data_IF_884539002080
#
_entry.id   IF_884539002080
#
_cell.length_a   1.000
_cell.length_b   1.000
_cell.length_c   1.000
_cell.angle_alpha   90.00
_cell.angle_beta   90.00
_cell.angle_gamma   90.00
#
_symmetry.space_group_name_H-M   'P 1'
#
loop_
_entity.id
_entity.type
_entity.pdbx_description
1 polymer ?
#
# COMPACT_ATOMS: atom_id res chain seq x y z
N UNK A 1 39.42 6.84 -7.77
CA UNK A 1 39.45 6.67 -9.60
C UNK A 1 38.28 6.66 -9.87
N UNK A 2 38.20 7.80 -11.50
CA UNK A 2 36.93 7.78 -11.67
C UNK A 2 35.82 6.53 -12.09
N UNK A 3 34.87 6.73 -11.93
CA UNK A 3 33.80 5.65 -11.74
C UNK A 3 33.88 5.57 -13.88
N UNK A 4 33.48 4.10 -14.41
CA UNK A 4 33.97 3.55 -15.82
C UNK A 4 32.05 4.21 -15.97
N UNK A 5 32.27 4.54 -16.81
CA UNK A 5 31.05 4.49 -18.35
C UNK A 5 30.46 3.40 -18.10
N UNK A 6 29.12 3.39 -17.65
CA UNK A 6 28.35 2.04 -17.87
C UNK A 6 27.17 2.18 -19.14
N UNK A 7 27.31 1.40 -20.11
CA UNK A 7 26.61 1.17 -21.29
C UNK A 7 25.46 0.47 -21.12
N UNK A 8 24.26 0.91 -20.94
CA UNK A 8 23.35 -0.06 -21.12
C UNK A 8 22.39 -0.49 -22.31
N UNK A 9 22.30 -1.67 -23.02
CA UNK A 9 21.60 -1.58 -24.74
C UNK A 9 20.19 -2.16 -23.95
N UNK A 10 19.49 -2.00 -25.57
CA UNK A 10 17.88 -2.13 -25.18
C UNK A 10 17.64 -3.80 -24.99
N UNK A 11 17.06 -4.85 -24.38
CA UNK A 11 16.75 -6.00 -24.62
C UNK A 11 16.40 -6.36 -25.65
N UNK A 12 16.31 -7.79 -26.20
CA UNK A 12 16.25 -8.36 -27.29
C UNK A 12 14.22 -7.91 -27.57
N UNK A 13 14.12 -7.29 -28.35
CA UNK A 13 12.70 -8.18 -28.58
C UNK A 13 12.05 -6.27 -28.43
N UNK A 14 12.90 -5.32 -27.49
CA UNK A 14 12.10 -4.22 -27.23
C UNK A 14 11.69 -3.02 -29.18
N UNK A 15 10.34 -2.89 -28.52
CA UNK A 15 9.91 -1.61 -29.55
C UNK A 15 10.98 -0.64 -30.29
N UNK A 16 11.74 -0.26 -29.24
CA UNK A 16 12.40 0.97 -29.74
C UNK A 16 14.01 0.73 -29.08
N UNK A 17 14.49 0.87 -29.35
CA UNK A 17 16.27 0.82 -29.13
C UNK A 17 17.10 1.83 -28.49
N UNK A 18 17.06 1.71 -27.12
CA UNK A 18 18.18 3.04 -26.37
C UNK A 18 19.24 2.62 -25.94
N UNK A 19 20.33 3.44 -26.36
CA UNK A 19 21.65 3.21 -25.73
C UNK A 19 21.65 3.90 -24.61
N UNK A 20 22.15 3.75 -23.41
CA UNK A 20 22.56 4.57 -22.17
C UNK A 20 23.83 4.48 -21.49
N UNK A 21 24.27 5.42 -21.62
CA UNK A 21 26.03 5.44 -20.88
C UNK A 21 25.82 6.61 -19.95
N UNK A 22 26.30 5.99 -18.87
CA UNK A 22 26.45 6.92 -17.75
C UNK A 22 27.81 7.10 -17.17
N UNK A 23 28.25 8.32 -17.42
CA UNK A 23 29.29 8.95 -16.56
C UNK A 23 28.86 9.48 -14.85
N UNK A 24 30.56 9.70 -14.73
CA UNK A 24 29.88 10.09 -13.04
C UNK A 24 31.08 11.55 -13.39
N UNK A 25 30.39 12.66 -12.40
CA UNK A 25 30.88 13.79 -12.50
C UNK A 25 30.88 14.18 -11.03
N UNK A 26 31.91 14.25 -10.28
CA UNK A 26 32.02 14.50 -8.31
C UNK A 26 30.67 13.04 -7.89
N UNK A 27 29.80 13.96 -7.48
CA UNK A 27 28.62 13.57 -6.99
C UNK A 27 27.85 13.67 -7.65
N UNK A 28 27.56 14.12 -9.07
CA UNK A 28 26.49 14.01 -10.16
C UNK A 28 26.49 13.18 -11.03
N UNK A 29 26.19 13.18 -12.39
CA UNK A 29 26.06 11.96 -13.68
C UNK A 29 26.00 12.41 -14.47
N UNK A 30 26.00 12.73 -16.00
CA UNK A 30 26.15 12.76 -16.65
C UNK A 30 25.45 10.89 -17.61
N UNK A 31 24.26 11.66 -18.05
CA UNK A 31 23.18 10.69 -18.58
C UNK A 31 23.35 11.01 -20.33
N UNK A 32 24.37 9.93 -21.05
CA UNK A 32 24.08 10.14 -22.72
C UNK A 32 23.11 8.96 -23.30
N UNK A 33 21.94 9.26 -23.68
CA UNK A 33 20.94 8.23 -24.58
C UNK A 33 20.91 8.62 -26.04
N UNK A 34 21.29 7.80 -27.06
CA UNK A 34 21.15 7.59 -27.60
C UNK A 34 19.84 6.86 -28.09
N UNK A 35 18.68 7.36 -29.16
CA UNK A 35 17.35 6.72 -29.05
C UNK A 35 16.91 6.10 -30.43
N UNK A 36 15.58 5.76 -31.04
CA UNK A 36 15.42 5.40 -32.52
C UNK A 36 15.56 6.55 -33.49
N UNK A 37 16.46 6.88 -34.35
CA UNK A 37 16.66 8.09 -35.05
C UNK A 37 18.03 8.35 -35.10
N UNK A 38 18.57 9.05 -35.60
CA UNK A 38 19.82 9.77 -35.61
C UNK A 38 19.76 11.17 -34.22
N UNK A 39 19.00 10.43 -32.97
CA UNK A 39 18.80 11.71 -31.95
C UNK A 39 19.77 11.00 -31.26
N UNK A 40 20.73 11.91 -30.42
CA UNK A 40 21.67 11.66 -29.39
C UNK A 40 21.23 12.96 -28.45
N UNK A 41 20.97 12.64 -26.91
CA UNK A 41 20.82 13.65 -26.25
C UNK A 41 21.94 13.59 -24.79
N UNK A 42 21.95 14.48 -23.93
CA UNK A 42 22.68 14.33 -23.01
C UNK A 42 22.13 15.63 -21.78
N UNK A 43 22.12 14.46 -20.87
CA UNK A 43 21.63 15.61 -19.39
C UNK A 43 22.39 15.35 -18.61
N UNK A 44 22.10 16.33 -17.67
CA UNK A 44 23.15 16.55 -16.47
C UNK A 44 22.27 15.89 -15.65
N UNK A 45 22.77 14.97 -14.12
CA UNK A 45 21.80 14.62 -13.37
C UNK A 45 22.53 15.08 -11.85
N UNK A 46 22.75 16.25 -11.59
CA UNK A 46 23.88 16.58 -10.21
C UNK A 46 23.60 16.31 -9.12
N UNK A 47 22.13 15.77 -8.78
CA UNK A 47 22.21 15.00 -7.69
C UNK A 47 21.70 14.30 -7.49
N UNK A 48 21.68 12.81 -6.63
CA UNK A 48 20.63 11.43 -6.69
C UNK A 48 19.16 11.32 -5.88
N UNK A 49 18.91 12.54 -6.24
CA UNK A 49 17.32 13.31 -4.89
C UNK A 49 16.35 12.85 -6.11
N UNK A 50 14.85 12.31 -5.79
CA UNK A 50 14.07 11.78 -6.22
C UNK A 50 13.19 13.04 -7.33
N UNK A 51 13.42 14.35 -6.75
CA UNK A 51 12.78 15.58 -7.63
C UNK A 51 13.54 15.06 -8.86
N UNK A 52 15.26 15.22 -8.38
CA UNK A 52 15.95 15.13 -10.21
C UNK A 52 15.87 13.91 -11.12
N UNK A 53 15.53 13.03 -10.41
CA UNK A 53 15.62 11.34 -11.43
C UNK A 53 14.10 12.41 -11.98
N UNK A 54 12.99 13.50 -11.41
CA UNK A 54 11.87 13.16 -12.33
C UNK A 54 11.80 14.23 -13.46
N UNK A 55 12.73 15.41 -12.91
CA UNK A 55 13.21 16.10 -14.09
C UNK A 55 13.88 15.55 -15.26
N UNK A 56 14.91 14.84 -14.67
CA UNK A 56 15.83 14.03 -15.94
C UNK A 56 14.33 12.94 -16.84
N UNK A 57 13.38 12.56 -16.28
CA UNK A 57 12.75 12.01 -17.16
C UNK A 57 11.35 13.06 -17.67
N UNK A 58 11.66 13.70 -17.59
CA UNK A 58 10.54 15.20 -17.66
C UNK A 58 11.36 15.17 -19.29
N UNK A 59 12.59 15.20 -19.37
CA UNK A 59 13.68 16.09 -20.23
C UNK A 59 13.38 15.30 -21.62
N UNK A 60 13.40 13.59 -20.88
CA UNK A 60 13.94 12.90 -21.96
C UNK A 60 12.22 12.32 -22.35
N UNK A 61 11.45 12.65 -21.62
CA UNK A 61 10.29 12.66 -22.29
C UNK A 61 10.31 13.48 -23.68
N UNK A 62 10.32 14.99 -22.98
CA UNK A 62 10.23 15.75 -24.60
C UNK A 62 10.85 15.09 -25.25
N UNK A 63 11.76 14.88 -25.50
CA UNK A 63 13.58 14.58 -26.50
C UNK A 63 12.72 13.30 -27.33
N UNK A 64 12.22 12.64 -27.01
CA UNK A 64 12.31 11.08 -27.39
C UNK A 64 10.83 10.49 -27.31
N UNK A 65 9.60 11.45 -26.67
CA UNK A 65 8.48 10.62 -26.50
C UNK A 65 8.18 10.18 -25.72
N UNK A 66 8.79 9.91 -24.87
CA UNK A 66 8.86 8.61 -23.94
C UNK A 66 7.62 9.01 -23.24
N UNK A 67 6.88 8.42 -21.59
CA UNK A 67 5.85 8.54 -20.76
C UNK A 67 6.69 9.78 -19.76
N UNK A 68 5.94 10.65 -19.71
CA UNK A 68 6.27 12.13 -18.54
C UNK A 68 5.85 11.50 -17.16
N UNK A 69 6.84 11.56 -16.51
CA UNK A 69 6.51 11.30 -15.22
C UNK A 69 4.90 12.44 -14.59
N UNK A 70 4.19 11.26 -13.49
CA UNK A 70 3.04 11.61 -13.32
C UNK A 70 3.20 12.96 -12.38
N UNK A 71 3.43 12.82 -11.87
CA UNK A 71 3.89 13.95 -10.66
C UNK A 71 4.36 15.51 -11.54
N UNK A 72 5.09 15.37 -12.63
CA UNK A 72 4.82 16.59 -13.60
C UNK A 72 3.87 16.77 -14.53
N UNK A 73 2.89 15.65 -14.69
CA UNK A 73 1.70 16.62 -15.71
C UNK A 73 1.02 17.15 -14.29
N UNK A 74 0.79 18.73 -14.96
CA UNK A 74 -0.32 19.50 -14.39
C UNK A 74 -1.62 18.49 -14.38
N UNK A 75 -2.03 18.23 -13.23
CA UNK A 75 -3.34 17.61 -12.74
C UNK A 75 -3.83 18.76 -12.32
N UNK A 76 -4.87 19.35 -13.07
CA UNK A 76 -6.13 19.93 -13.03
C UNK A 76 -6.85 19.29 -11.86
N UNK A 77 -6.94 19.19 -10.24
CA UNK A 77 -7.73 18.29 -9.62
C UNK A 77 -8.98 19.26 -9.86
N UNK A 78 -9.87 18.77 -9.77
CA UNK A 78 -11.11 18.89 -10.02
C UNK A 78 -11.50 19.92 -8.81
N UNK A 79 -11.61 21.14 -8.15
CA UNK A 79 -12.35 21.77 -7.11
C UNK A 79 -13.26 21.41 -7.28
N UNK A 80 -12.87 20.22 -6.25
CA UNK A 80 -14.59 19.13 -5.31
C UNK A 80 -14.00 19.82 -4.20
N UNK A 81 -15.01 20.47 -3.45
CA UNK A 81 -15.34 20.95 -2.19
C UNK A 81 -16.25 19.81 -1.40
N UNK A 82 -14.88 18.33 -1.17
CA UNK A 82 -15.63 17.69 -0.08
C UNK A 82 -15.81 17.67 0.96
N UNK A 83 -16.88 18.07 1.64
CA UNK A 83 -16.56 17.99 3.21
C UNK A 83 -16.41 17.29 3.76
N UNK A 84 -15.18 16.93 4.36
CA UNK A 84 -14.23 16.29 5.41
C UNK A 84 -14.31 16.27 6.51
N UNK A 85 -15.50 15.53 7.33
CA UNK A 85 -15.80 15.00 8.51
C UNK A 85 -14.88 14.16 9.12
N UNK A 86 -14.17 14.62 9.84
CA UNK A 86 -13.17 13.78 10.77
C UNK A 86 -13.85 12.56 11.73
N UNK A 87 -13.82 11.52 11.33
CA UNK A 87 -14.51 10.22 12.47
C UNK A 87 -13.18 9.53 13.25
N UNK A 88 -13.50 8.82 13.98
CA UNK A 88 -12.51 7.88 14.85
C UNK A 88 -11.52 8.45 15.17
N UNK A 89 -11.52 9.84 15.92
CA UNK A 89 -10.53 10.65 15.82
C UNK A 89 -9.43 10.03 17.10
N UNK A 90 -10.47 9.53 17.98
CA UNK A 90 -10.03 8.92 19.26
C UNK A 90 -10.22 6.94 19.44
N UNK A 91 -9.15 5.72 19.89
CA UNK A 91 -9.80 5.00 20.35
C UNK A 91 -11.09 4.76 20.85
N UNK A 92 -12.55 3.90 20.31
CA UNK A 92 -13.82 3.78 21.11
C UNK A 92 -13.30 2.73 21.94
N UNK A 93 -12.22 2.26 22.29
CA UNK A 93 -12.29 1.02 23.24
C UNK A 93 -10.60 1.07 23.71
N UNK A 94 -10.34 0.91 24.80
CA UNK A 94 -8.96 1.15 25.18
C UNK A 94 -7.77 -0.45 24.16
N UNK A 95 -8.94 -1.31 24.16
CA UNK A 95 -8.12 -2.77 23.30
C UNK A 95 -7.68 -2.22 21.76
N UNK A 96 -7.95 -1.19 21.49
CA UNK A 96 -7.65 -0.55 20.03
C UNK A 96 -6.01 0.01 20.41
N UNK A 97 -5.23 -0.66 20.50
CA UNK A 97 -3.99 0.13 21.00
C UNK A 97 -3.13 0.65 20.01
N UNK A 98 -3.20 0.39 18.30
CA UNK A 98 -2.93 1.09 17.66
C UNK A 98 -3.72 1.82 16.38
N UNK A 99 -4.88 2.57 16.95
CA UNK A 99 -5.59 3.30 16.47
C UNK A 99 -6.59 2.49 15.05
N UNK A 100 -6.41 3.71 14.00
CA UNK A 100 -7.15 2.83 12.86
C UNK A 100 -6.57 3.02 11.47
N UNK A 101 -4.68 2.92 11.67
CA UNK A 101 -4.28 2.38 10.40
C UNK A 101 -4.89 1.09 9.41
N UNK A 102 -4.58 1.07 8.16
CA UNK A 102 -5.14 -0.17 7.03
C UNK A 102 -6.46 0.35 7.38
N UNK A 103 -7.92 1.00 7.27
CA UNK A 103 -9.24 0.66 7.62
C UNK A 103 -9.94 -0.40 6.00
N UNK A 104 -10.13 -1.40 6.73
CA UNK A 104 -11.32 -1.95 5.17
C UNK A 104 -12.79 -1.51 5.85
N UNK A 105 -13.24 -1.02 4.63
CA UNK A 105 -15.09 -1.12 5.50
C UNK A 105 -15.70 -2.36 4.53
N UNK A 106 -16.72 -2.71 4.63
CA UNK A 106 -17.30 -3.82 4.35
C UNK A 106 -18.94 -3.19 4.48
N UNK A 107 -20.09 -3.15 3.78
CA UNK A 107 -21.50 -3.05 3.80
C UNK A 107 -22.07 -4.49 3.86
N UNK A 108 -22.81 -4.58 4.43
CA UNK A 108 -23.73 -5.93 4.95
C UNK A 108 -25.25 -5.19 4.59
N UNK A 109 -25.81 -5.42 3.58
CA UNK A 109 -27.30 -5.05 3.56
C UNK A 109 -28.43 -5.97 4.32
N UNK A 110 -28.02 -7.03 4.55
CA UNK A 110 -29.02 -8.03 5.00
C UNK A 110 -28.56 -8.67 5.96
N UNK A 111 -27.77 -8.12 7.24
CA UNK A 111 -27.33 -8.44 8.46
C UNK A 111 -29.01 -8.79 9.59
N UNK A 112 -29.10 -9.57 10.19
CA UNK A 112 -29.40 -9.73 11.71
C UNK A 112 -30.29 -8.53 12.35
N UNK A 113 -29.43 -7.67 12.19
CA UNK A 113 -29.62 -6.81 12.82
C UNK A 113 -30.04 -5.17 11.99
N UNK A 114 -30.20 -5.43 10.52
CA UNK A 114 -30.43 -4.85 9.51
C UNK A 114 -29.36 -4.23 8.60
N UNK A 115 -29.75 -3.23 7.82
CA UNK A 115 -27.82 -2.86 7.26
C UNK A 115 -27.07 -2.05 8.09
N UNK A 116 -26.07 -2.03 7.93
CA UNK A 116 -24.63 -2.22 8.92
C UNK A 116 -23.42 -1.77 7.89
N UNK A 117 -22.53 -1.37 8.43
CA UNK A 117 -20.93 -1.10 7.97
C UNK A 117 -19.98 -1.72 9.12
N UNK A 118 -19.14 -2.35 8.86
CA UNK A 118 -17.98 -3.44 9.48
C UNK A 118 -16.85 -3.02 9.08
N UNK A 119 -16.02 -2.13 9.61
CA UNK A 119 -14.77 -1.36 9.64
C UNK A 119 -13.48 -2.81 10.61
N UNK A 120 -12.55 -2.58 9.82
CA UNK A 120 -11.68 -3.74 10.40
C UNK A 120 -10.39 -3.01 9.94
N UNK A 121 -9.39 -2.83 11.51
CA UNK A 121 -7.82 -2.03 11.10
C UNK A 121 -7.07 -2.84 11.64
N UNK A 122 -5.65 -2.85 11.09
CA UNK A 122 -4.29 -3.21 11.82
C UNK A 122 -4.69 -3.10 13.36
N UNK A 123 -3.64 -4.39 13.59
CA UNK A 123 -3.63 -4.57 15.39
C UNK A 123 -2.44 -4.47 15.75
N UNK A 124 -1.20 -4.59 14.85
CA UNK A 124 0.11 -5.26 15.27
C UNK A 124 0.24 -6.23 16.24
N UNK A 125 0.75 -6.32 17.24
CA UNK A 125 1.23 -6.92 18.19
C UNK A 125 0.09 -7.19 19.70
N UNK A 126 -1.18 -6.60 19.45
CA UNK A 126 -2.46 -6.51 20.31
C UNK A 126 -3.21 -7.90 20.28
N UNK A 127 -3.01 -8.12 21.91
CA UNK A 127 -3.64 -9.60 22.33
C UNK A 127 -4.50 -9.70 21.70
N UNK A 128 -5.77 -8.65 21.20
CA UNK A 128 -6.96 -9.28 20.36
C UNK A 128 -6.73 -8.17 19.05
N UNK A 129 -6.77 -9.41 18.16
CA UNK A 129 -6.29 -8.93 16.66
C UNK A 129 -7.65 -9.01 15.85
N UNK A 130 -7.15 -7.55 14.89
CA UNK A 130 -8.51 -6.80 14.41
C UNK A 130 -9.31 -6.28 14.56
N UNK A 131 -9.36 -4.97 15.67
CA UNK A 131 -10.85 -4.97 16.17
C UNK A 131 -11.68 -4.69 15.05
N UNK A 132 -12.74 -5.06 15.32
CA UNK A 132 -14.25 -4.77 13.88
C UNK A 132 -15.07 -4.03 14.69
N UNK A 133 -15.45 -2.97 14.19
CA UNK A 133 -16.18 -1.74 14.43
C UNK A 133 -17.32 -2.14 13.66
N UNK A 134 -18.67 -1.24 13.64
CA UNK A 134 -19.90 -1.57 13.77
C UNK A 134 -20.36 -0.04 13.51
N UNK A 135 -21.23 -0.03 12.24
CA UNK A 135 -21.78 1.54 12.53
C UNK A 135 -23.11 1.24 11.37
N UNK A 136 -23.95 2.20 11.45
CA UNK A 136 -25.37 2.18 10.76
C UNK A 136 -25.37 3.40 9.71
N UNK A 137 -24.41 4.57 9.82
CA UNK A 137 -24.27 6.07 9.63
C UNK A 137 -23.71 6.58 9.00
N UNK A 138 -22.05 5.53 9.16
CA UNK A 138 -20.77 6.01 8.57
C UNK A 138 -19.79 6.67 9.59
N UNK A 139 -20.95 7.78 10.37
CA UNK A 139 -20.53 8.40 11.65
C UNK A 139 -19.77 7.65 12.64
N UNK A 140 -20.79 7.28 13.59
CA UNK A 140 -20.61 6.48 14.99
C UNK A 140 -20.29 5.44 14.92
N UNK A 141 -19.59 4.57 15.65
CA UNK A 141 -19.01 3.04 15.76
C UNK A 141 -18.90 2.85 16.88
N UNK A 142 -19.05 1.86 16.75
CA UNK A 142 -19.48 0.80 18.22
C UNK A 142 -17.87 -0.49 17.89
N UNK A 143 -17.32 -0.78 18.76
CA UNK A 143 -16.32 -2.14 19.25
C UNK A 143 -17.17 -3.17 19.25
N UNK A 144 -17.59 -3.70 18.38
CA UNK A 144 -18.69 -5.26 18.40
C UNK A 144 -17.38 -6.75 18.33
N UNK A 145 -16.37 -6.53 18.07
CA UNK A 145 -16.14 -7.76 18.76
C UNK A 145 -13.93 -7.54 17.69
N UNK A 146 -13.94 -8.64 17.96
CA UNK A 146 -12.08 -9.02 17.60
C UNK A 146 -12.12 -10.11 15.98
N UNK A 147 -11.54 -10.17 15.43
CA UNK A 147 -11.35 -10.69 14.30
C UNK A 147 -10.81 -12.33 14.89
N UNK A 148 -9.83 -12.09 15.44
CA UNK A 148 -8.74 -13.15 16.68
C UNK A 148 -9.50 -12.64 17.40
N UNK A 149 -10.31 -13.24 18.61
CA UNK A 149 -9.41 -13.10 20.16
C UNK A 149 -8.57 -13.55 21.04
N UNK A 150 -8.38 -13.17 22.13
CA UNK A 150 -7.52 -13.51 22.54
C UNK A 150 -6.48 -14.87 23.07
N UNK A 151 -6.11 -15.07 22.33
CA UNK A 151 -5.34 -16.73 22.36
C UNK A 151 -6.05 -17.23 21.19
N UNK A 152 -6.81 -16.91 19.92
CA UNK A 152 -7.38 -17.33 18.90
C UNK A 152 -6.64 -17.00 17.50
N UNK A 153 -5.49 -16.29 17.90
CA UNK A 153 -4.54 -16.24 16.77
C UNK A 153 -4.37 -17.43 16.08
N UNK A 154 -4.10 -17.61 14.53
CA UNK A 154 -3.04 -18.37 13.64
C UNK A 154 -2.17 -19.38 14.60
N UNK A 155 -2.28 -20.49 14.41
CA UNK A 155 -1.07 -21.40 15.21
C UNK A 155 0.16 -20.97 14.47
N UNK A 156 0.01 -20.65 12.70
CA UNK A 156 1.48 -20.56 12.27
C UNK A 156 2.08 -19.33 12.42
N UNK A 157 1.31 -17.89 12.96
CA UNK A 157 1.23 -16.75 13.15
C UNK A 157 2.48 -16.37 14.28
N UNK A 158 3.29 -15.57 14.68
CA UNK A 158 3.68 -15.29 15.45
C UNK A 158 2.88 -14.47 16.71
N UNK A 159 3.27 -14.92 17.92
CA UNK A 159 1.92 -14.37 18.63
C UNK A 159 2.84 -14.11 20.12
N UNK A 160 2.45 -12.35 20.53
CA UNK A 160 3.51 -11.72 21.38
C UNK A 160 3.75 -9.97 21.00
N UNK A 161 4.27 -9.60 22.44
CA UNK A 161 4.51 -8.35 22.43
C UNK A 161 5.59 -8.19 21.62
N UNK A 162 5.47 -7.03 20.35
CA UNK A 162 6.89 -6.52 19.79
C UNK A 162 7.40 -7.92 19.01
N UNK A 163 6.73 -9.08 18.70
CA UNK A 163 7.36 -10.06 17.66
C UNK A 163 5.66 -10.85 16.47
N UNK A 164 4.99 -9.73 17.07
CA UNK A 164 3.67 -10.18 16.05
C UNK A 164 3.41 -8.81 15.35
N UNK A 165 2.93 -9.01 13.88
CA UNK A 165 2.71 -7.65 13.05
C UNK A 165 1.01 -8.31 11.86
N UNK A 166 0.45 -8.06 12.79
CA UNK A 166 -1.37 -8.40 11.93
C UNK A 166 -1.30 -6.95 11.36
N UNK A 167 -1.11 -7.26 9.96
CA UNK A 167 -0.93 -5.28 9.44
C UNK A 167 -2.10 -5.87 8.02
N UNK A 168 -2.76 -4.70 7.68
CA UNK A 168 -3.69 -4.47 6.37
C UNK A 168 -4.26 -5.88 6.44
N UNK A 169 -5.78 -5.81 7.64
CA UNK A 169 -6.80 -6.71 6.48
C UNK A 169 -7.63 -5.83 5.79
N UNK A 170 -8.48 -7.20 5.16
CA UNK A 170 -9.89 -7.13 3.86
C UNK A 170 -10.35 -7.89 4.18
N UNK A 171 -12.01 -7.10 4.04
CA UNK A 171 -12.79 -8.26 5.19
C UNK A 171 -13.89 -8.27 3.38
N UNK A 172 -14.21 -9.54 3.05
CA UNK A 172 -15.26 -9.52 2.05
C UNK A 172 -16.39 -10.67 2.29
N UNK A 173 -17.40 -10.06 2.27
CA UNK A 173 -18.50 -10.91 1.64
C UNK A 173 -18.42 -12.32 0.52
N UNK A 174 -18.00 -13.17 0.64
CA UNK A 174 -18.14 -14.14 -0.40
C UNK A 174 -18.97 -15.71 -0.36
N UNK A 175 -19.84 -15.97 -1.25
CA UNK A 175 -20.62 -16.66 -0.97
C UNK A 175 -21.98 -16.60 0.04
N UNK A 176 -21.96 -17.55 1.10
CA UNK A 176 -22.44 -17.68 2.14
C UNK A 176 -21.93 -17.33 3.56
N UNK A 177 -20.57 -16.54 3.50
CA UNK A 177 -19.98 -16.10 4.55
C UNK A 177 -18.88 -14.76 4.38
N UNK A 178 -18.02 -14.47 5.31
CA UNK A 178 -17.05 -13.68 5.46
C UNK A 178 -15.29 -14.63 5.63
N UNK A 179 -14.92 -13.59 4.44
CA UNK A 179 -13.13 -14.10 4.44
C UNK A 179 -12.57 -12.80 4.59
N UNK A 180 -11.49 -13.25 5.58
CA UNK A 180 -11.24 -12.10 6.17
C UNK A 180 -9.20 -12.09 5.72
N UNK A 181 -8.85 -11.67 4.75
CA UNK A 181 -7.34 -11.49 4.01
C UNK A 181 -6.46 -10.71 4.90
N UNK A 182 -5.23 -11.36 5.55
CA UNK A 182 -4.16 -10.57 6.35
C UNK A 182 -3.18 -10.60 6.06
N UNK A 183 -1.90 -9.92 6.81
CA UNK A 183 -0.50 -10.41 7.02
C UNK A 183 -0.35 -10.55 8.67
N UNK A 184 0.20 -11.55 8.16
CA UNK A 184 1.42 -11.38 9.87
C UNK A 184 2.53 -12.09 9.42
N UNK A 185 3.16 -11.94 10.51
CA UNK A 185 4.60 -12.42 10.95
C UNK A 185 4.79 -14.15 11.10
N UNK A 186 5.47 -14.65 10.62
CA UNK A 186 5.84 -16.20 10.85
C UNK A 186 6.81 -16.18 11.96
N UNK A 187 6.91 -17.19 12.61
CA UNK A 187 7.97 -17.53 13.87
C UNK A 187 9.64 -17.12 12.85
N UNK A 188 9.41 -18.15 11.76
CA UNK A 188 10.97 -17.51 11.13
C UNK A 188 11.28 -16.48 10.54
N UNK A 189 10.31 -15.12 11.25
CA UNK A 189 10.83 -13.90 10.80
C UNK A 189 10.23 -13.37 9.47
N UNK A 190 9.35 -14.08 8.52
CA UNK A 190 9.02 -14.29 7.19
C UNK A 190 7.21 -13.72 7.48
N UNK A 191 6.82 -13.00 6.50
CA UNK A 191 5.38 -11.78 6.72
C UNK A 191 4.62 -12.81 5.43
N UNK A 192 3.48 -13.21 5.92
CA UNK A 192 3.01 -14.05 4.91
C UNK A 192 1.55 -13.67 4.89
N UNK A 193 0.48 -14.30 4.08
CA UNK A 193 -0.73 -13.83 3.55
C UNK A 193 -1.43 -14.85 4.26
N UNK A 194 -2.17 -14.61 5.04
CA UNK A 194 -2.84 -15.78 5.79
C UNK A 194 -4.68 -15.30 5.39
N UNK A 195 -5.71 -16.22 5.26
CA UNK A 195 -7.25 -16.40 5.11
C UNK A 195 -7.85 -16.92 6.56
N UNK A 196 -8.96 -16.47 6.55
CA UNK A 196 -9.71 -16.88 7.45
C UNK A 196 -11.30 -16.93 7.38
N UNK A 197 -12.50 -17.31 7.34
CA UNK A 197 -13.82 -17.25 7.66
C UNK A 197 -14.35 -17.49 8.88
N UNK A 198 -15.55 -16.92 8.50
CA UNK A 198 -16.64 -16.49 9.58
C UNK A 198 -17.81 -16.71 8.86
N UNK A 199 -18.81 -16.80 9.30
CA UNK A 199 -20.24 -17.11 9.23
C UNK A 199 -21.15 -15.63 9.41
N UNK A 200 -20.15 -14.79 10.23
CA UNK A 200 -20.79 -13.77 10.27
C UNK A 200 -19.78 -12.75 10.64
N UNK A 201 -20.42 -11.26 10.03
CA UNK A 201 -19.21 -10.26 9.42
C UNK A 201 -18.48 -9.91 11.12
N UNK A 202 -19.23 -9.78 12.29
CA UNK A 202 -18.11 -9.76 13.31
C UNK A 202 -17.59 -10.72 13.63
N UNK A 203 -17.23 -11.60 13.26
CA UNK A 203 -16.46 -13.13 13.72
C UNK A 203 -17.30 -13.56 14.56
N UNK A 204 -16.63 -14.48 15.57
CA UNK A 204 -14.98 -14.48 15.75
C UNK A 204 -14.52 -15.38 13.78
N UNK A 205 -13.36 -14.78 13.35
CA UNK A 205 -12.65 -15.82 12.25
C UNK A 205 -11.73 -16.76 12.85
N UNK A 206 -12.07 -17.82 12.19
CA UNK A 206 -11.00 -19.04 12.06
C UNK A 206 -9.71 -19.35 10.65
N UNK A 207 -8.65 -19.06 10.49
CA UNK A 207 -7.50 -19.57 9.58
C UNK A 207 -7.36 -21.47 9.77
#
# INVERSE_FOLDING_TARGET
MPARPVTLGAPVGAPFRFDVEVAHDGDGRTIRIEGPGPRTCTYALPRAEHAAYLDLFAAIAVDFGTRVPLSRRACELPEQRVRLDSVLTEPVSPDIRYGYGDPCVLHVPDGPGGPAWYLIVTSNDAPQTFPILRSTDLVRWELVSFAFPAGSKPAWASDGPDVSDFWAPELHEVGDGYWLVFTARRPDGTLAIGLARSDRPEGPFVA
#
